data_IF_718333858180
#
_entry.id   IF_718333858180
#
_cell.length_a   1.000
_cell.length_b   1.000
_cell.length_c   1.000
_cell.angle_alpha   90.00
_cell.angle_beta   90.00
_cell.angle_gamma   90.00
#
_symmetry.space_group_name_H-M   'P 1'
#
loop_
_entity.id
_entity.type
_entity.pdbx_description
1 polymer ?
#
# COMPACT_ATOMS: atom_id res chain seq x y z
N UNK A 1 -31.50 52.24 -38.68
CA UNK A 1 -30.75 51.21 -39.31
C UNK A 1 -29.65 50.65 -38.49
N UNK A 2 -28.32 51.40 -38.10
CA UNK A 2 -27.44 51.44 -37.39
C UNK A 2 -27.95 50.59 -35.95
N UNK A 3 -28.75 50.71 -35.20
CA UNK A 3 -29.52 50.09 -33.81
C UNK A 3 -30.00 48.87 -34.09
N UNK A 4 -30.26 48.63 -35.39
CA UNK A 4 -30.83 47.02 -35.57
C UNK A 4 -29.62 46.39 -36.23
N UNK A 5 -28.81 46.67 -36.77
CA UNK A 5 -27.05 46.20 -36.93
C UNK A 5 -26.40 45.89 -35.71
N UNK A 6 -26.43 46.39 -34.89
CA UNK A 6 -25.60 46.58 -33.28
C UNK A 6 -26.53 45.30 -32.49
N UNK A 7 -27.69 45.03 -33.05
CA UNK A 7 -28.33 44.09 -31.78
C UNK A 7 -28.75 42.83 -32.74
N UNK A 8 -28.79 43.17 -34.34
CA UNK A 8 -28.42 41.36 -34.77
C UNK A 8 -26.59 40.66 -34.11
N UNK A 9 -25.58 42.06 -34.52
CA UNK A 9 -24.33 41.42 -34.14
C UNK A 9 -24.37 41.10 -32.44
N UNK A 10 -24.95 41.84 -31.38
CA UNK A 10 -25.17 41.09 -30.14
C UNK A 10 -25.44 39.57 -29.87
N UNK A 11 -26.71 39.48 -30.76
CA UNK A 11 -27.55 38.45 -30.99
C UNK A 11 -26.67 37.05 -31.72
N UNK A 12 -26.22 37.62 -32.59
CA UNK A 12 -25.19 36.43 -33.30
C UNK A 12 -24.21 36.54 -32.44
N UNK A 13 -22.88 36.89 -31.46
CA UNK A 13 -22.06 36.63 -30.82
C UNK A 13 -22.46 36.03 -29.60
N UNK A 14 -23.84 36.51 -29.12
CA UNK A 14 -24.55 35.64 -27.91
C UNK A 14 -24.47 34.00 -28.81
N UNK A 15 -24.94 33.66 -29.84
CA UNK A 15 -25.01 32.40 -30.03
C UNK A 15 -24.07 31.70 -30.41
N UNK A 16 -22.78 32.20 -30.78
CA UNK A 16 -21.65 31.99 -30.78
C UNK A 16 -20.90 31.15 -29.31
N UNK A 17 -21.64 31.94 -28.61
CA UNK A 17 -21.02 31.56 -27.36
C UNK A 17 -21.55 30.64 -26.34
N UNK A 18 -22.54 29.94 -26.95
CA UNK A 18 -23.52 28.85 -26.79
C UNK A 18 -23.01 27.40 -27.21
N UNK A 19 -21.98 27.13 -27.97
CA UNK A 19 -20.83 25.94 -28.51
C UNK A 19 -19.93 25.38 -27.69
N UNK A 20 -20.69 25.46 -25.99
CA UNK A 20 -19.56 25.04 -25.10
C UNK A 20 -20.12 23.43 -24.92
N UNK A 21 -20.49 22.44 -26.03
CA UNK A 21 -20.45 20.91 -25.80
C UNK A 21 -19.66 19.87 -26.56
N UNK A 22 -18.35 20.55 -27.18
CA UNK A 22 -18.09 19.70 -27.99
C UNK A 22 -17.30 18.67 -27.83
N UNK A 23 -17.03 18.88 -26.52
CA UNK A 23 -15.98 17.65 -25.94
C UNK A 23 -17.24 16.89 -24.83
N UNK A 24 -18.22 16.89 -24.44
CA UNK A 24 -18.97 16.10 -24.14
C UNK A 24 -19.17 14.35 -24.10
N UNK A 25 -18.35 13.35 -23.62
CA UNK A 25 -18.53 11.99 -23.31
C UNK A 25 -19.53 11.52 -22.43
N UNK A 26 -20.22 10.91 -22.97
CA UNK A 26 -21.16 10.09 -22.23
C UNK A 26 -20.65 8.93 -21.16
N UNK A 27 -21.84 8.77 -20.10
CA UNK A 27 -20.65 7.66 -19.13
C UNK A 27 -20.46 6.49 -19.78
N UNK A 28 -21.74 6.45 -21.25
CA UNK A 28 -21.67 4.56 -22.04
C UNK A 28 -21.13 4.66 -22.24
N UNK A 29 -20.07 6.09 -22.88
CA UNK A 29 -19.15 5.87 -23.99
C UNK A 29 -18.08 5.59 -23.97
N UNK A 30 -17.14 5.74 -22.38
CA UNK A 30 -16.02 5.46 -22.33
C UNK A 30 -15.60 4.26 -21.20
N UNK A 31 -14.89 3.33 -21.45
CA UNK A 31 -14.53 2.29 -20.74
C UNK A 31 -13.54 2.68 -19.02
N UNK A 32 -13.73 2.79 -18.36
CA UNK A 32 -13.12 3.33 -17.06
C UNK A 32 -12.41 2.22 -16.24
N UNK A 33 -11.16 2.54 -16.34
CA UNK A 33 -10.46 1.88 -15.76
C UNK A 33 -10.00 2.16 -14.24
N UNK A 34 -9.91 0.89 -13.38
CA UNK A 34 -10.05 1.42 -12.14
C UNK A 34 -8.74 0.78 -11.59
N UNK A 35 -8.49 -0.19 -11.98
CA UNK A 35 -7.08 -1.10 -12.07
C UNK A 35 -5.46 -1.01 -12.69
N UNK A 36 -4.52 -0.40 -12.85
CA UNK A 36 -3.54 -1.47 -13.87
C UNK A 36 -2.15 -2.00 -13.02
N UNK A 37 -2.52 -2.21 -13.80
CA UNK A 37 -0.93 -3.73 -13.99
C UNK A 37 0.21 -3.84 -14.64
N UNK A 38 1.19 -3.73 -14.20
CA UNK A 38 2.44 -3.77 -15.36
C UNK A 38 3.69 -5.03 -14.73
N UNK A 39 3.58 -5.87 -15.88
CA UNK A 39 4.43 -6.64 -15.41
C UNK A 39 5.80 -7.39 -16.70
N UNK A 40 6.98 -7.71 -16.62
CA UNK A 40 7.67 -7.87 -17.76
C UNK A 40 8.53 -9.40 -17.43
N UNK A 41 8.13 -9.72 -18.84
CA UNK A 41 8.91 -11.28 -18.88
C UNK A 41 9.06 -11.48 -20.69
N UNK A 42 9.93 -12.51 -21.11
CA UNK A 42 10.16 -12.31 -22.25
C UNK A 42 10.56 -11.40 -23.35
N UNK A 43 11.58 -10.17 -22.47
CA UNK A 43 11.67 -8.97 -23.35
C UNK A 43 10.11 -8.11 -23.18
N UNK A 44 9.00 -8.60 -23.21
CA UNK A 44 8.02 -7.26 -23.04
C UNK A 44 7.31 -7.14 -21.79
N UNK A 45 6.97 -5.94 -22.10
CA UNK A 45 6.16 -5.26 -21.16
C UNK A 45 4.52 -5.90 -21.01
N UNK A 46 3.97 -6.26 -20.06
CA UNK A 46 1.96 -6.46 -20.33
C UNK A 46 1.29 -5.55 -19.39
N UNK A 47 0.90 -4.42 -19.50
CA UNK A 47 -0.13 -3.85 -19.44
C UNK A 47 -1.52 -4.60 -18.76
N UNK A 48 -2.09 -4.62 -17.88
CA UNK A 48 -3.20 -4.83 -17.60
C UNK A 48 -4.03 -3.90 -17.42
N UNK A 49 -5.30 -4.00 -17.33
CA UNK A 49 -6.38 -2.94 -17.15
C UNK A 49 -7.75 -3.78 -16.52
N UNK A 50 -8.12 -2.97 -15.28
CA UNK A 50 -9.76 -3.46 -14.79
C UNK A 50 -10.29 -2.84 -15.11
N UNK A 51 -11.72 -2.82 -16.03
CA UNK A 51 -12.61 -1.94 -15.89
C UNK A 51 -14.00 -2.24 -15.36
N UNK A 52 -14.29 -1.42 -15.22
CA UNK A 52 -15.62 -1.24 -14.29
C UNK A 52 -17.14 -0.38 -15.02
N UNK A 53 -18.10 -1.19 -15.31
CA UNK A 53 -19.40 -0.58 -15.73
C UNK A 53 -19.56 0.19 -14.13
N UNK A 54 -19.63 1.73 -13.79
CA UNK A 54 -19.99 2.62 -13.30
C UNK A 54 -21.56 2.40 -13.39
N UNK A 55 -23.07 2.06 -14.31
CA UNK A 55 -23.57 2.51 -14.15
C UNK A 55 -24.32 0.54 -13.47
N UNK A 56 -23.84 -0.02 -13.37
CA UNK A 56 -23.64 -1.17 -12.49
C UNK A 56 -23.46 -0.68 -10.87
N UNK A 57 -22.37 -0.44 -10.48
CA UNK A 57 -21.38 0.38 -9.21
C UNK A 57 -22.83 1.16 -8.71
N UNK A 58 -23.85 2.04 -9.20
CA UNK A 58 -24.83 3.16 -8.65
C UNK A 58 -26.14 1.90 -8.14
N UNK A 59 -26.63 2.71 -6.66
CA UNK A 59 -27.27 2.08 -6.00
C UNK A 59 -28.05 1.18 -6.66
N UNK A 60 -28.62 -0.21 -6.97
CA UNK A 60 -29.67 -1.02 -7.10
C UNK A 60 -31.35 -0.34 -7.06
N UNK A 61 -32.61 0.48 -7.63
CA UNK A 61 -33.85 0.31 -6.84
C UNK A 61 -34.24 -0.83 -5.56
N UNK A 62 -34.51 -0.20 -4.47
CA UNK A 62 -35.40 -1.42 -4.02
C UNK A 62 -36.01 -2.54 -4.10
N UNK A 63 -35.38 -3.81 -4.68
CA UNK A 63 -36.41 -4.94 -4.65
C UNK A 63 -35.89 -5.51 -6.20
N UNK A 64 -34.77 -5.16 -6.75
CA UNK A 64 -34.16 -5.97 -7.92
C UNK A 64 -33.04 -6.99 -7.11
N UNK A 65 -32.85 -8.01 -7.61
CA UNK A 65 -31.57 -8.91 -7.04
C UNK A 65 -30.44 -9.00 -7.56
N UNK A 66 -29.81 -8.70 -6.50
CA UNK A 66 -28.19 -8.34 -6.76
C UNK A 66 -27.55 -9.22 -8.11
N UNK A 67 -27.75 -8.57 -9.16
CA UNK A 67 -26.94 -9.24 -9.93
C UNK A 67 -25.29 -9.35 -10.09
N UNK A 68 -24.37 -10.31 -9.86
CA UNK A 68 -22.96 -9.84 -10.32
C UNK A 68 -22.08 -8.66 -10.73
N UNK A 69 -21.61 -7.85 -10.48
CA UNK A 69 -21.25 -7.00 -11.29
C UNK A 69 -20.04 -7.42 -12.25
N UNK A 70 -20.16 -7.71 -13.68
CA UNK A 70 -19.02 -8.15 -14.70
C UNK A 70 -17.74 -7.53 -13.96
N UNK A 71 -16.52 -7.82 -14.01
CA UNK A 71 -15.34 -6.95 -13.65
C UNK A 71 -14.65 -7.45 -15.30
N UNK A 72 -14.16 -7.05 -15.95
CA UNK A 72 -13.25 -6.92 -17.04
C UNK A 72 -11.59 -6.69 -16.97
N UNK A 73 -11.52 -7.67 -17.29
CA UNK A 73 -9.38 -7.52 -17.34
C UNK A 73 -9.35 -7.43 -18.86
N UNK A 74 -8.78 -6.51 -19.23
CA UNK A 74 -7.96 -6.48 -20.25
C UNK A 74 -6.39 -6.71 -20.28
N UNK A 75 -5.66 -7.26 -21.01
CA UNK A 75 -4.21 -6.91 -20.92
C UNK A 75 -3.92 -7.12 -22.46
N UNK A 76 -2.50 -6.24 -22.26
CA UNK A 76 -1.89 -6.32 -23.68
C UNK A 76 -0.44 -6.37 -23.63
N UNK A 77 0.76 -6.63 -24.71
CA UNK A 77 2.25 -6.57 -24.77
C UNK A 77 2.53 -5.95 -25.47
N UNK A 78 3.94 -5.31 -25.46
CA UNK A 78 4.87 -4.69 -25.93
C UNK A 78 5.88 -4.42 -26.00
N UNK A 79 6.82 -3.86 -26.62
CA UNK A 79 8.53 -3.29 -25.97
C UNK A 79 8.19 -2.39 -25.28
N UNK A 80 7.27 -1.92 -25.33
CA UNK A 80 7.41 -1.11 -24.26
C UNK A 80 5.70 -0.43 -23.97
N UNK A 81 6.13 0.20 -22.37
CA UNK A 81 4.65 -0.12 -21.76
C UNK A 81 3.56 1.20 -22.79
N UNK A 82 4.39 2.24 -23.12
CA UNK A 82 3.40 2.65 -23.89
C UNK A 82 2.70 1.91 -25.38
N UNK A 83 3.61 1.50 -26.12
CA UNK A 83 2.91 -0.12 -27.03
C UNK A 83 1.79 -0.71 -26.63
N UNK A 84 1.85 -0.98 -25.35
CA UNK A 84 1.04 -2.50 -24.92
C UNK A 84 0.32 -1.53 -24.54
N UNK A 85 0.21 -0.32 -23.87
CA UNK A 85 -1.42 0.02 -23.58
C UNK A 85 -1.87 1.10 -24.65
N UNK A 86 -1.35 1.16 -26.00
CA UNK A 86 -1.91 1.72 -27.20
C UNK A 86 -2.28 0.06 -27.70
N UNK A 87 -2.20 -0.95 -27.74
CA UNK A 87 -2.23 -2.00 -28.31
C UNK A 87 -3.65 -2.69 -27.18
N UNK A 88 -3.79 -2.40 -25.77
CA UNK A 88 -5.06 -2.56 -25.32
C UNK A 88 -6.29 -1.21 -25.52
N UNK A 89 -5.91 -0.52 -26.62
CA UNK A 89 -6.87 0.17 -27.14
C UNK A 89 -7.73 -0.42 -28.52
N UNK A 90 -6.88 -1.26 -29.11
CA UNK A 90 -7.18 -1.92 -30.24
C UNK A 90 -8.35 -3.23 -29.92
N UNK A 91 -8.86 -3.58 -28.87
CA UNK A 91 -9.35 -4.54 -28.46
C UNK A 91 -10.99 -3.90 -27.21
N UNK A 92 -10.70 -2.87 -27.15
CA UNK A 92 -11.56 -2.28 -25.97
C UNK A 92 -12.83 -1.89 -26.44
N UNK A 93 -13.04 -1.89 -27.78
CA UNK A 93 -14.64 -1.00 -28.50
C UNK A 93 -14.37 0.14 -28.25
N UNK A 94 -14.40 0.87 -26.49
CA UNK A 94 -14.59 2.04 -26.47
C UNK A 94 -13.02 2.87 -25.83
N UNK A 95 -12.81 3.94 -26.01
CA UNK A 95 -12.37 4.96 -25.29
C UNK A 95 -11.90 4.57 -24.14
N UNK A 96 -10.29 3.89 -23.45
CA UNK A 96 -10.60 3.96 -22.32
C UNK A 96 -9.98 4.91 -21.76
N UNK A 97 -10.56 5.36 -20.06
CA UNK A 97 -10.18 7.00 -19.38
C UNK A 97 -9.50 6.22 -18.27
N UNK A 98 -8.40 6.86 -17.84
CA UNK A 98 -7.66 6.44 -16.88
C UNK A 98 -7.53 7.39 -15.44
N UNK A 99 -8.59 8.73 -15.66
CA UNK A 99 -8.99 9.08 -14.76
C UNK A 99 -9.45 8.96 -13.49
N UNK A 100 -10.24 7.63 -13.50
CA UNK A 100 -10.35 6.69 -12.10
C UNK A 100 -9.53 6.08 -11.87
N UNK A 101 -8.29 5.45 -12.24
CA UNK A 101 -7.02 4.66 -11.58
C UNK A 101 -7.14 4.39 -10.32
N UNK A 102 -7.53 3.98 -9.45
CA UNK A 102 -7.28 4.17 -8.07
C UNK A 102 -6.13 3.18 -7.27
N UNK A 103 -5.75 2.37 -8.35
CA UNK A 103 -4.49 0.74 -7.69
C UNK A 103 -3.97 0.99 -8.75
N UNK A 104 -2.95 0.62 -8.26
CA UNK A 104 -1.42 0.28 -9.58
C UNK A 104 -0.83 -1.30 -8.73
N UNK A 105 -0.60 -2.02 -9.54
CA UNK A 105 -0.23 -3.15 -9.22
C UNK A 105 0.97 -3.59 -9.91
N UNK A 106 2.08 -4.03 -9.41
CA UNK A 106 3.71 -4.26 -10.29
C UNK A 106 4.05 -5.54 -9.90
N UNK A 107 3.98 -6.22 -11.28
CA UNK A 107 5.04 -7.91 -11.17
C UNK A 107 6.00 -7.96 -10.92
N UNK A 108 6.49 -8.73 -9.71
CA UNK A 108 7.92 -8.80 -9.34
C UNK A 108 9.17 -9.28 -10.21
N UNK A 109 8.98 -9.46 -11.73
CA UNK A 109 9.61 -9.41 -12.90
C UNK A 109 9.86 -7.84 -12.85
N UNK A 110 8.94 -7.20 -13.00
CA UNK A 110 9.06 -5.77 -13.61
C UNK A 110 9.54 -5.47 -12.33
N UNK A 111 9.88 -5.52 -11.02
CA UNK A 111 10.32 -4.82 -10.58
C UNK A 111 11.67 -5.22 -10.02
N UNK A 112 12.33 -6.87 -10.71
CA UNK A 112 13.97 -6.89 -10.73
C UNK A 112 14.38 -6.41 -11.91
N UNK A 113 13.57 -5.94 -12.98
CA UNK A 113 13.77 -5.45 -14.19
C UNK A 113 13.99 -3.81 -13.96
N UNK A 114 13.71 -3.34 -12.89
CA UNK A 114 13.40 -1.76 -12.38
C UNK A 114 12.44 -0.99 -12.45
N UNK A 115 12.24 0.03 -12.42
CA UNK A 115 10.68 0.48 -12.22
C UNK A 115 11.18 1.71 -13.29
N UNK A 116 12.19 2.19 -13.59
CA UNK A 116 12.18 3.13 -14.88
C UNK A 116 11.40 3.83 -15.65
N UNK A 117 11.13 3.10 -16.40
CA UNK A 117 9.84 3.09 -17.48
C UNK A 117 8.36 3.30 -17.35
N UNK A 118 7.76 2.82 -15.46
CA UNK A 118 6.91 2.99 -15.24
C UNK A 118 6.29 4.45 -14.87
N UNK A 119 7.81 4.78 -14.13
CA UNK A 119 7.81 6.21 -13.44
C UNK A 119 7.37 7.21 -14.68
N UNK A 120 8.39 6.96 -15.74
CA UNK A 120 8.11 7.58 -16.78
C UNK A 120 6.71 7.53 -17.35
N UNK A 121 6.13 6.48 -17.82
CA UNK A 121 4.57 6.13 -17.91
C UNK A 121 4.03 6.93 -17.33
N UNK A 122 4.17 7.12 -15.87
CA UNK A 122 2.81 7.50 -14.64
C UNK A 122 2.89 9.09 -14.97
N UNK A 123 4.34 9.59 -14.99
CA UNK A 123 4.19 11.17 -15.04
C UNK A 123 4.06 11.88 -16.49
N UNK A 124 4.12 11.22 -17.66
CA UNK A 124 3.92 11.61 -18.84
C UNK A 124 2.65 11.56 -19.10
N UNK A 125 1.66 10.70 -18.58
CA UNK A 125 0.19 10.77 -18.99
C UNK A 125 -0.55 11.65 -18.04
N UNK A 126 -1.05 12.78 -18.75
CA UNK A 126 -2.14 14.04 -17.47
C UNK A 126 -3.55 13.53 -16.74
N UNK A 127 -3.55 12.29 -17.42
CA UNK A 127 -4.53 11.34 -16.32
C UNK A 127 -4.20 10.48 -15.17
N UNK A 128 -2.99 10.68 -15.07
CA UNK A 128 -2.75 9.73 -13.56
C UNK A 128 -2.35 10.48 -12.89
N UNK A 129 -3.38 10.49 -11.48
CA UNK A 129 -2.87 10.89 -10.38
C UNK A 129 -2.23 10.59 -9.53
N UNK A 130 -0.93 11.18 -8.79
CA UNK A 130 -0.45 10.10 -7.17
C UNK A 130 -1.17 9.80 -6.48
N UNK A 131 -2.21 9.82 -6.24
CA UNK A 131 -3.41 9.31 -5.22
C UNK A 131 -3.90 7.68 -5.39
N UNK A 132 -3.26 6.73 -6.87
CA UNK A 132 -3.20 5.51 -6.52
C UNK A 132 -2.80 4.62 -5.40
N UNK A 133 -3.52 3.70 -5.09
CA UNK A 133 -2.68 2.50 -3.98
C UNK A 133 -1.61 1.97 -4.78
N UNK A 134 -0.61 0.98 -4.38
CA UNK A 134 -0.02 0.80 -4.82
C UNK A 134 0.83 -0.47 -4.27
N UNK A 135 0.81 -1.60 -4.93
CA UNK A 135 1.04 -2.95 -4.59
C UNK A 135 1.91 -3.48 -5.54
N UNK A 136 3.28 -4.70 -4.93
CA UNK A 136 3.85 -5.66 -5.52
C UNK A 136 3.16 -6.93 -5.50
N UNK A 137 3.59 -7.52 -6.57
CA UNK A 137 2.65 -9.01 -6.35
C UNK A 137 3.35 -10.42 -7.22
N UNK A 138 3.59 -11.47 -7.00
CA UNK A 138 4.14 -12.23 -7.61
C UNK A 138 3.34 -13.42 -7.83
N UNK A 139 1.73 -13.06 -8.43
CA UNK A 139 0.45 -13.48 -8.75
C UNK A 139 0.08 -13.21 -9.95
N UNK A 140 -0.27 -13.99 -10.96
CA UNK A 140 -1.11 -13.59 -12.04
C UNK A 140 -1.70 -12.35 -11.83
N UNK A 141 -1.63 -11.38 -12.21
CA UNK A 141 -2.09 -9.80 -12.15
C UNK A 141 -3.84 -10.19 -12.93
N UNK A 142 -3.86 -11.01 -14.03
CA UNK A 142 -4.67 -11.26 -14.96
C UNK A 142 -5.95 -11.50 -13.44
N UNK A 143 -5.58 -12.32 -12.59
CA UNK A 143 -6.19 -13.46 -11.85
C UNK A 143 -7.15 -12.60 -10.74
N UNK A 144 -5.44 -11.44 -9.85
CA UNK A 144 -5.98 -10.66 -9.05
C UNK A 144 -6.93 -9.42 -9.16
N UNK A 145 -7.23 -9.29 -10.75
CA UNK A 145 -8.26 -8.09 -11.19
C UNK A 145 -9.92 -8.84 -11.46
N UNK A 146 -9.36 -10.25 -11.28
CA UNK A 146 -10.48 -10.96 -11.74
C UNK A 146 -11.33 -11.34 -10.60
N UNK A 147 -10.59 -11.20 -9.30
CA UNK A 147 -11.08 -11.10 -8.37
C UNK A 147 -12.66 -10.42 -7.58
N UNK A 148 -13.55 -10.99 -7.12
CA UNK A 148 -14.72 -9.66 -6.95
C UNK A 148 -14.89 -10.52 -5.26
N UNK A 149 -15.21 -9.14 -4.62
CA UNK A 149 -15.56 -9.21 -3.03
C UNK A 149 -16.82 -10.43 -2.56
N UNK A 150 -16.91 -10.53 -1.22
CA UNK A 150 -18.12 -11.25 -1.12
C UNK A 150 -19.51 -10.46 -1.23
N UNK A 151 -21.14 -11.72 -0.70
CA UNK A 151 -21.98 -10.70 -1.29
C UNK A 151 -21.96 -10.04 -2.58
N UNK A 152 -21.34 -9.89 -3.37
CA UNK A 152 -21.15 -9.13 -4.82
C UNK A 152 -20.99 -7.69 -4.35
N UNK A 153 -20.34 -7.30 -3.49
CA UNK A 153 -20.25 -6.03 -3.23
C UNK A 153 -19.62 -5.28 -4.72
N UNK A 154 -19.92 -3.93 -4.96
CA UNK A 154 -19.14 -3.26 -5.83
C UNK A 154 -17.32 -3.48 -5.46
N UNK A 155 -16.80 -4.57 -6.52
CA UNK A 155 -15.16 -4.30 -6.40
C UNK A 155 -14.80 -3.33 -5.50
N UNK A 156 -15.08 -2.02 -6.16
CA UNK A 156 -14.86 -0.70 -5.55
C UNK A 156 -14.14 -0.79 -4.01
N UNK A 157 -14.99 -1.45 -3.04
CA UNK A 157 -15.25 -1.52 -1.61
C UNK A 157 -14.03 -2.65 -1.18
N UNK A 158 -13.09 -3.60 -2.40
CA UNK A 158 -12.14 -4.46 -1.63
C UNK A 158 -11.02 -3.54 -1.55
N UNK A 159 -9.98 -4.50 -0.84
CA UNK A 159 -8.81 -4.59 -0.23
C UNK A 159 -8.36 -3.77 -1.39
N UNK A 160 -7.91 -3.92 -2.66
CA UNK A 160 -6.74 -3.44 -3.40
C UNK A 160 -7.52 -1.57 -3.82
N UNK A 161 -8.93 -1.37 -4.15
CA UNK A 161 -9.07 0.10 -3.57
C UNK A 161 -9.71 0.93 -2.05
N UNK A 162 -9.65 0.12 -1.43
CA UNK A 162 -10.00 0.70 0.03
C UNK A 162 -8.98 -0.15 0.96
N UNK A 163 -7.78 -0.38 1.03
CA UNK A 163 -6.93 -0.82 2.05
C UNK A 163 -6.88 -0.45 3.09
N UNK A 164 -7.18 1.09 2.98
CA UNK A 164 -7.17 1.63 4.58
C UNK A 164 -8.09 0.89 5.96
N UNK A 165 -9.61 0.62 4.86
CA UNK A 165 -10.78 -0.31 5.79
C UNK A 165 -10.19 -1.38 6.51
N UNK A 166 -9.60 -2.54 5.93
CA UNK A 166 -8.78 -3.43 6.53
C UNK A 166 -7.96 -3.28 7.06
N UNK A 167 -6.63 -2.64 6.66
CA UNK A 167 -5.43 -2.01 7.28
C UNK A 167 -6.00 -1.25 9.25
N UNK A 168 -7.45 -0.68 9.12
CA UNK A 168 -7.37 -0.25 10.46
C UNK A 168 -8.13 -1.39 11.47
N UNK A 169 -8.66 -2.40 10.98
CA UNK A 169 -8.67 -3.87 11.80
C UNK A 169 -7.55 -4.80 11.89
N UNK A 170 -6.49 -4.57 11.09
CA UNK A 170 -5.41 -5.42 11.17
C UNK A 170 -4.44 -4.72 10.48
N UNK A 171 -3.95 -4.14 11.25
CA UNK A 171 -2.78 -3.09 10.96
C UNK A 171 -1.21 -4.04 11.07
N UNK A 172 -1.00 -4.65 10.02
CA UNK A 172 0.23 -5.54 10.09
C UNK A 172 1.55 -4.65 8.99
N UNK A 173 0.78 -4.40 7.58
CA UNK A 173 1.61 -4.16 6.65
C UNK A 173 0.80 -2.60 5.79
N UNK A 174 1.27 -1.48 5.87
CA UNK A 174 0.67 -0.31 6.17
C UNK A 174 0.29 0.25 4.28
N UNK A 175 -0.73 0.65 3.65
CA UNK A 175 -1.02 1.13 2.65
C UNK A 175 -0.09 2.16 2.41
N UNK A 176 0.16 2.15 0.51
CA UNK A 176 1.39 2.77 0.11
C UNK A 176 0.52 3.61 -1.02
N UNK A 177 0.85 4.60 -1.42
CA UNK A 177 0.27 5.14 -2.69
C UNK A 177 1.09 5.62 -3.63
N UNK A 178 0.90 5.85 -4.60
CA UNK A 178 1.91 6.15 -5.79
C UNK A 178 2.74 7.94 -5.25
N UNK A 179 2.68 8.33 -4.59
CA UNK A 179 3.05 10.24 -4.18
C UNK A 179 3.90 9.57 -3.20
N UNK A 180 3.65 8.71 -2.25
CA UNK A 180 4.39 8.42 -1.02
C UNK A 180 5.23 7.38 -1.80
N UNK A 181 5.16 6.49 -2.51
CA UNK A 181 6.06 5.48 -3.13
C UNK A 181 7.17 6.45 -4.08
N UNK A 182 6.78 7.25 -4.57
CA UNK A 182 7.62 8.00 -5.80
C UNK A 182 8.35 9.07 -5.29
N UNK A 183 7.62 9.53 -3.80
CA UNK A 183 8.72 10.50 -2.48
C UNK A 183 9.93 9.62 -2.37
N UNK A 184 9.32 8.48 -1.74
CA UNK A 184 10.30 7.98 -0.56
C UNK A 184 11.32 6.96 -1.50
N UNK A 185 11.19 6.90 -2.49
CA UNK A 185 12.31 5.98 -3.50
C UNK A 185 13.06 7.33 -3.51
N UNK A 186 13.27 8.66 -3.87
CA UNK A 186 14.09 9.71 -3.95
C UNK A 186 14.53 10.52 -2.87
N UNK A 187 14.48 9.80 -1.63
CA UNK A 187 15.02 10.21 -0.57
C UNK A 187 16.19 9.44 -0.31
N UNK A 188 16.69 10.52 0.56
CA UNK A 188 18.62 9.91 0.76
C UNK A 188 18.30 8.71 1.94
N UNK A 189 18.75 7.41 1.45
CA UNK A 189 19.50 6.36 2.43
C UNK A 189 17.47 5.94 2.49
N UNK A 190 17.27 6.48 1.97
CA UNK A 190 15.24 5.65 1.62
C UNK A 190 15.07 4.42 1.18
N UNK A 191 14.63 3.43 2.33
CA UNK A 191 14.01 2.28 2.03
C UNK A 191 12.29 2.24 2.36
N UNK A 192 12.17 1.98 0.51
CA UNK A 192 10.85 1.71 0.45
C UNK A 192 10.16 0.25 0.81
N UNK A 193 9.13 0.57 1.42
CA UNK A 193 8.16 -0.70 1.91
C UNK A 193 7.13 -0.84 0.98
N UNK A 194 7.02 -1.97 -0.57
CA UNK A 194 6.40 -1.67 -1.28
C UNK A 194 4.93 -3.23 -0.31
N UNK A 195 3.97 -2.81 -0.07
CA UNK A 195 2.89 -4.24 0.02
C UNK A 195 2.83 -5.42 -0.83
N UNK A 196 2.89 -6.36 -0.13
CA UNK A 196 2.81 -7.58 -1.47
C UNK A 196 1.26 -8.30 -1.66
N UNK A 197 0.94 -7.75 -2.39
CA UNK A 197 -0.89 -8.43 -2.64
C UNK A 197 -0.90 -9.82 -3.28
N UNK A 198 -1.05 -10.32 -2.39
CA UNK A 198 -1.71 -11.82 -2.85
C UNK A 198 -3.34 -12.13 -2.80
N UNK A 199 -3.14 -13.63 -3.09
CA UNK A 199 -4.52 -14.15 -2.74
C UNK A 199 -4.58 -15.08 -1.59
N UNK A 200 -5.42 -15.01 -1.13
CA UNK A 200 -6.33 -15.88 -0.27
C UNK A 200 -7.06 -16.90 -0.62
N UNK A 201 -6.69 -18.36 -0.18
CA UNK A 201 -7.68 -19.48 -0.76
C UNK A 201 -8.12 -20.17 0.35
N UNK A 202 -8.01 -20.07 0.94
CA UNK A 202 -8.23 -21.07 2.39
C UNK A 202 -9.07 -20.59 3.24
N UNK A 203 -9.48 -18.70 3.80
CA UNK A 203 -9.97 -18.61 4.77
C UNK A 203 -11.42 -18.67 4.74
N UNK A 204 -11.84 -18.58 3.57
CA UNK A 204 -13.54 -18.59 3.04
C UNK A 204 -13.62 -19.25 2.29
N UNK A 205 -15.03 -19.59 2.05
CA UNK A 205 -15.71 -20.85 1.31
C UNK A 205 -17.31 -19.79 0.82
N UNK A 206 -17.97 -20.31 -0.16
CA UNK A 206 -19.27 -19.86 -0.56
C UNK A 206 -19.92 -21.24 -0.97
N UNK A 207 -20.73 -22.20 0.54
CA UNK A 207 -21.02 -23.10 0.49
C UNK A 207 -19.99 -24.16 0.54
N UNK A 208 -19.35 -25.00 -0.13
CA UNK A 208 -18.34 -25.83 0.04
C UNK A 208 -17.21 -25.29 -0.95
N UNK A 209 -17.88 -24.58 -1.61
CA UNK A 209 -16.31 -24.30 -2.79
C UNK A 209 -15.50 -23.32 -2.23
N UNK A 210 -14.00 -22.99 -2.24
CA UNK A 210 -13.12 -22.34 -1.78
C UNK A 210 -13.02 -20.91 -2.73
N UNK A 211 -13.22 -19.68 -1.71
CA UNK A 211 -13.55 -17.92 -2.19
C UNK A 211 -12.14 -17.73 -2.17
N UNK A 212 -11.72 -17.00 -3.22
CA UNK A 212 -10.37 -16.00 -3.38
C UNK A 212 -10.58 -15.06 -2.84
N UNK A 213 -9.83 -14.64 -1.55
CA UNK A 213 -10.25 -12.68 -1.44
C UNK A 213 -8.67 -12.40 -1.37
N UNK A 214 -8.30 -11.01 -1.54
CA UNK A 214 -7.39 -10.34 -1.29
C UNK A 214 -6.51 -10.49 0.08
N UNK A 215 -5.27 -10.84 -0.20
CA UNK A 215 -4.43 -10.61 1.06
C UNK A 215 -3.23 -9.83 0.99
N UNK A 216 -2.75 -8.93 1.88
CA UNK A 216 -1.29 -8.63 1.78
C UNK A 216 -0.25 -9.61 2.74
N UNK A 217 0.34 -10.51 2.28
CA UNK A 217 1.12 -11.30 2.58
C UNK A 217 2.52 -11.13 2.84
N UNK A 218 3.29 -9.50 2.40
CA UNK A 218 5.20 -9.20 2.78
C UNK A 218 5.24 -7.83 2.74
N UNK A 219 5.79 -7.39 2.04
CA UNK A 219 6.51 -6.19 1.52
C UNK A 219 7.44 -6.61 0.53
N UNK A 220 7.53 -5.98 -0.42
CA UNK A 220 8.87 -5.86 -1.36
C UNK A 220 9.85 -4.47 -1.17
N UNK A 221 10.50 -4.94 -0.88
CA UNK A 221 11.71 -3.80 -0.13
C UNK A 221 12.87 -3.42 -1.27
N UNK A 222 12.81 -1.99 -1.84
CA UNK A 222 13.47 -1.21 -2.16
C UNK A 222 14.57 0.26 -1.04
N UNK A 223 15.67 -0.10 -1.39
CA UNK A 223 16.85 0.86 -1.47
C UNK A 223 17.65 1.46 -2.39
N UNK A 224 17.53 3.11 -2.15
CA UNK A 224 17.65 3.66 -3.30
C UNK A 224 17.72 3.58 -4.48
N UNK A 225 15.66 2.71 -4.36
CA UNK A 225 15.78 3.05 -5.74
C UNK A 225 15.74 1.87 -6.57
N UNK A 226 16.57 0.96 -5.70
CA UNK A 226 17.13 -0.52 -6.22
C UNK A 226 15.78 -1.67 -5.61
N UNK A 227 15.46 -2.76 -5.99
CA UNK A 227 14.70 -4.18 -5.61
C UNK A 227 15.85 -4.81 -4.97
N UNK A 228 15.46 -5.15 -3.97
CA UNK A 228 16.04 -6.03 -2.26
C UNK A 228 15.78 -7.43 -2.20
N UNK A 229 14.22 -7.86 -3.00
CA UNK A 229 13.53 -8.47 -2.27
C UNK A 229 12.54 -8.61 -1.66
N UNK A 230 11.47 -9.84 -1.87
CA UNK A 230 10.71 -9.68 -0.68
C UNK A 230 10.22 -10.53 0.71
N UNK A 231 10.02 -9.56 1.73
CA UNK A 231 9.79 -10.52 3.27
C UNK A 231 8.05 -10.59 3.35
N UNK A 232 7.78 -11.62 4.16
CA UNK A 232 6.94 -12.38 4.41
C UNK A 232 6.39 -11.45 5.43
N UNK A 233 4.81 -11.35 5.93
CA UNK A 233 4.17 -10.47 7.09
C UNK A 233 5.22 -10.80 8.43
N UNK A 234 5.22 -12.16 8.58
CA UNK A 234 5.89 -13.15 9.42
C UNK A 234 7.12 -12.37 9.85
N UNK A 235 7.51 -12.16 8.81
CA UNK A 235 9.24 -11.64 8.87
C UNK A 235 9.40 -10.26 9.52
N UNK A 236 8.40 -9.72 9.22
CA UNK A 236 8.52 -8.16 9.31
C UNK A 236 7.48 -7.54 10.62
N UNK A 237 7.28 -8.23 11.40
CA UNK A 237 5.86 -7.85 12.22
C UNK A 237 6.45 -6.92 13.18
N UNK A 238 7.70 -6.43 13.54
CA UNK A 238 8.56 -5.47 14.05
C UNK A 238 8.14 -4.21 13.63
N UNK A 239 7.76 -3.57 12.09
CA UNK A 239 7.38 -2.09 11.54
C UNK A 239 6.62 -2.22 11.94
N UNK A 240 5.38 -2.67 12.07
CA UNK A 240 3.87 -2.01 12.84
C UNK A 240 3.88 -1.85 14.26
N UNK A 241 5.00 -1.86 15.16
CA UNK A 241 5.30 -1.06 16.31
C UNK A 241 5.93 0.38 16.17
N UNK A 242 6.92 0.52 14.47
CA UNK A 242 7.75 1.47 14.54
C UNK A 242 6.79 2.82 13.81
N UNK A 243 5.03 2.15 12.92
CA UNK A 243 4.58 2.81 12.28
C UNK A 243 3.31 3.87 12.93
N UNK A 244 3.12 4.93 13.03
CA UNK A 244 2.41 5.72 13.67
C UNK A 244 1.33 5.30 13.22
N UNK A 245 1.22 5.02 11.92
CA UNK A 245 0.07 4.57 11.53
C UNK A 245 -0.81 3.64 11.87
N UNK A 246 -0.15 2.83 12.57
CA UNK A 246 -0.87 1.73 13.15
C UNK A 246 -2.27 1.79 14.21
N UNK A 247 -3.41 1.01 13.45
CA UNK A 247 -4.31 1.51 14.08
C UNK A 247 -5.02 0.27 15.12
N UNK A 248 -4.66 -0.95 14.69
CA UNK A 248 -5.30 -1.81 15.76
C UNK A 248 -4.28 -3.16 15.11
N UNK A 249 -3.57 -3.81 15.81
CA UNK A 249 -2.91 -5.03 15.74
C UNK A 249 -2.43 -5.96 16.76
N UNK A 250 -3.22 -7.02 16.30
CA UNK A 250 -3.18 -8.54 18.07
C UNK A 250 -1.33 -8.81 18.03
N UNK A 251 -1.50 -8.99 19.35
CA UNK A 251 0.05 -9.62 20.44
C UNK A 251 -0.90 -10.47 20.52
N UNK A 252 0.03 -11.92 20.49
CA UNK A 252 -0.65 -13.19 21.66
C UNK A 252 0.50 -13.55 22.25
N UNK A 253 0.68 -13.65 23.49
CA UNK A 253 1.39 -13.73 24.55
C UNK A 253 1.22 -15.47 24.77
N UNK A 254 2.24 -15.87 24.29
CA UNK A 254 2.17 -17.38 24.99
C UNK A 254 3.10 -17.98 25.67
N UNK A 255 2.84 -18.85 26.57
CA UNK A 255 3.84 -19.80 27.99
C UNK A 255 3.98 -21.13 27.64
N UNK A 256 5.45 -21.88 27.62
CA UNK A 256 5.46 -23.43 27.07
C UNK A 256 4.73 -23.42 26.23
N UNK A 257 4.40 -22.84 24.51
CA UNK A 257 3.68 -23.12 23.57
C UNK A 257 2.13 -23.02 24.12
N UNK A 258 1.58 -22.61 24.75
CA UNK A 258 0.33 -22.17 25.13
C UNK A 258 -0.21 -20.75 24.84
N UNK A 259 -1.29 -20.91 24.54
CA UNK A 259 -1.84 -19.24 24.47
C UNK A 259 -1.94 -18.71 26.09
N UNK A 260 -1.60 -17.67 26.34
CA UNK A 260 -2.43 -17.29 27.65
C UNK A 260 -3.12 -15.93 27.74
N UNK A 261 -3.41 -15.03 26.95
CA UNK A 261 -3.62 -13.97 26.19
C UNK A 261 -3.28 -13.55 25.40
N UNK A 262 -4.55 -12.88 24.72
CA UNK A 262 -4.61 -12.64 23.35
C UNK A 262 -4.58 -10.59 23.55
N UNK A 263 -4.00 -9.69 23.20
CA UNK A 263 -3.94 -8.72 22.92
C UNK A 263 -3.95 -7.86 21.70
N UNK A 264 -4.74 -6.48 21.89
CA UNK A 264 -4.64 -5.70 20.48
C UNK A 264 -4.18 -4.24 21.28
N UNK A 265 -3.21 -4.06 20.75
CA UNK A 265 -2.37 -2.99 20.84
C UNK A 265 -2.65 -1.58 19.33
N UNK A 266 -2.38 -0.60 19.74
CA UNK A 266 -2.76 0.55 18.87
C UNK A 266 -1.80 1.61 19.22
N UNK A 267 -1.65 3.28 18.53
CA UNK A 267 -1.02 3.70 18.25
C UNK A 267 -0.12 4.38 19.27
N UNK A 268 0.97 3.52 18.29
CA UNK A 268 2.26 3.61 18.55
C UNK A 268 2.80 4.84 18.46
N UNK A 269 3.95 5.28 19.02
CA UNK A 269 4.23 6.82 19.42
C UNK A 269 5.57 6.18 18.99
N UNK A 270 6.57 5.93 17.95
CA UNK A 270 7.84 5.48 17.78
C UNK A 270 8.51 6.60 17.56
N UNK A 271 10.12 6.75 18.51
CA UNK A 271 11.46 7.97 18.39
C UNK A 271 12.51 6.70 17.72
N UNK A 272 13.18 7.38 16.89
CA UNK A 272 14.35 6.85 16.49
C UNK A 272 15.34 7.89 16.90
N UNK A 273 16.61 7.91 17.93
CA UNK A 273 17.56 8.59 18.32
C UNK A 273 19.11 8.39 17.88
N UNK A 274 19.49 9.13 16.58
CA UNK A 274 21.11 8.68 15.96
C UNK A 274 21.97 9.20 16.85
N UNK A 275 22.40 8.36 17.78
CA UNK A 275 24.02 8.47 18.45
C UNK A 275 25.39 8.37 17.66
N UNK A 276 26.34 9.41 17.59
CA UNK A 276 27.64 9.48 17.16
C UNK A 276 28.46 9.05 17.87
N UNK A 277 29.54 7.92 18.01
CA UNK A 277 30.74 8.05 18.75
C UNK A 277 32.12 6.91 17.99
N UNK A 278 32.77 8.33 17.84
CA UNK A 278 33.79 8.12 17.03
C UNK A 278 33.29 8.96 15.27
N UNK A 279 33.65 7.55 14.63
CA UNK A 279 33.26 7.56 12.91
C UNK A 279 31.89 6.87 13.05
N UNK A 280 31.55 5.76 14.29
CA UNK A 280 30.42 4.99 14.35
C UNK A 280 29.08 5.91 14.60
N UNK A 281 28.23 5.06 14.00
CA UNK A 281 26.46 5.46 14.25
C UNK A 281 25.56 4.47 15.05
N UNK A 282 24.86 4.64 16.61
CA UNK A 282 24.12 4.34 16.69
C UNK A 282 22.79 4.41 16.52
N UNK A 283 21.85 3.83 16.93
CA UNK A 283 20.28 3.85 16.97
C UNK A 283 20.19 3.25 18.33
N UNK A 284 19.10 4.44 18.95
CA UNK A 284 18.49 3.69 20.09
C UNK A 284 17.02 4.09 19.44
N UNK A 285 15.97 3.33 19.76
CA UNK A 285 14.49 3.17 19.63
C UNK A 285 14.07 3.08 20.65
N UNK A 286 12.86 4.36 20.64
CA UNK A 286 11.88 3.93 21.92
C UNK A 286 10.66 4.37 21.35
N UNK A 287 9.68 3.09 22.01
CA UNK A 287 8.04 3.17 21.30
C UNK A 287 7.39 3.28 22.65
N UNK A 288 6.18 3.97 22.73
CA UNK A 288 4.60 3.67 23.01
C UNK A 288 4.13 2.89 22.84
N UNK A 289 3.19 2.41 23.23
CA UNK A 289 1.78 1.60 23.02
C UNK A 289 0.92 1.49 23.81
N UNK A 290 -0.23 1.94 23.21
CA UNK A 290 -1.69 1.73 23.98
C UNK A 290 -2.22 0.31 23.87
N UNK A 291 -3.13 -0.33 24.85
CA UNK A 291 -4.38 -1.49 23.66
C UNK A 291 -4.98 -2.11 24.82
N UNK A 292 -5.80 -2.98 24.67
CA UNK A 292 -6.27 -3.76 25.31
C UNK A 292 -6.52 -5.26 25.10
N UNK A 293 -6.82 -5.67 26.40
CA UNK A 293 -7.27 -7.22 26.29
C UNK A 293 -8.20 -7.80 25.44
N UNK A 294 -7.73 -8.67 24.45
CA UNK A 294 -8.77 -8.95 23.91
C UNK A 294 -9.22 -10.36 24.61
N UNK A 295 -8.57 -11.20 25.12
CA UNK A 295 -8.81 -12.81 25.54
C UNK A 295 -8.04 -12.75 26.78
N UNK A 296 -8.13 -13.41 27.78
CA UNK A 296 -7.27 -13.59 29.06
C UNK A 296 -7.66 -15.39 28.93
N UNK A 297 -6.55 -15.94 29.35
CA UNK A 297 -7.30 -17.91 29.36
C UNK A 297 -6.93 -17.93 30.45
N UNK A 298 -6.27 -17.49 31.35
CA UNK A 298 -5.86 -17.83 33.27
C UNK A 298 -5.53 -15.94 33.49
N UNK A 299 -5.93 -15.78 34.82
CA UNK A 299 -5.86 -14.52 35.51
C UNK A 299 -4.36 -14.03 35.56
N UNK A 300 -4.09 -13.31 34.99
CA UNK A 300 -2.63 -12.71 34.81
C UNK A 300 -2.78 -11.24 35.27
N UNK A 301 -2.13 -10.81 36.30
CA UNK A 301 -1.67 -9.51 36.87
C UNK A 301 -1.93 -8.59 35.35
N UNK A 302 -2.01 -7.13 35.25
CA UNK A 302 -1.67 -6.37 34.18
C UNK A 302 -0.35 -5.66 34.14
N UNK A 303 0.32 -5.58 34.64
CA UNK A 303 1.77 -5.40 34.90
C UNK A 303 2.63 -6.74 33.91
N UNK A 304 2.16 -7.50 34.97
CA UNK A 304 3.18 -8.66 33.99
C UNK A 304 2.80 -8.95 32.35
N UNK A 305 1.15 -8.32 32.09
CA UNK A 305 1.29 -8.69 30.68
C UNK A 305 1.48 -8.03 29.78
N UNK A 306 1.61 -6.65 30.15
CA UNK A 306 2.54 -4.84 29.75
C UNK A 306 3.88 -5.21 30.05
N UNK A 307 4.63 -6.22 30.46
CA UNK A 307 6.23 -6.18 30.69
C UNK A 307 6.06 -7.46 29.40
N UNK A 308 5.56 -8.75 29.38
CA UNK A 308 5.77 -9.71 28.47
C UNK A 308 5.02 -9.28 27.31
N UNK A 309 4.41 -7.70 26.60
CA UNK A 309 4.20 -7.37 25.69
C UNK A 309 5.49 -6.86 25.35
N UNK A 310 5.77 -5.84 25.92
CA UNK A 310 7.13 -4.90 25.58
C UNK A 310 8.11 -5.46 25.07
N UNK A 311 8.81 -6.73 25.92
CA UNK A 311 9.69 -7.82 25.61
C UNK A 311 9.39 -8.54 24.06
N UNK A 312 7.57 -9.04 23.54
CA UNK A 312 7.49 -9.56 22.76
C UNK A 312 8.03 -8.50 21.14
N UNK A 313 7.16 -7.61 21.74
CA UNK A 313 7.58 -6.31 20.73
C UNK A 313 8.94 -5.72 20.41
N UNK A 314 9.85 -5.65 21.60
CA UNK A 314 11.13 -5.70 21.26
C UNK A 314 11.89 -7.12 20.43
N UNK A 315 11.15 -7.83 20.51
CA UNK A 315 12.08 -9.09 19.79
C UNK A 315 11.37 -8.80 18.22
N UNK A 316 10.10 -8.49 18.00
CA UNK A 316 9.90 -8.50 16.83
C UNK A 316 10.70 -7.21 16.27
N UNK A 317 10.48 -6.32 16.83
CA UNK A 317 11.35 -5.16 16.35
C UNK A 317 12.86 -5.67 15.87
N UNK A 318 13.91 -6.16 17.17
CA UNK A 318 15.18 -6.64 16.50
C UNK A 318 15.04 -7.73 15.31
N UNK A 319 13.97 -8.55 15.15
CA UNK A 319 14.10 -9.56 14.03
C UNK A 319 13.75 -9.13 13.16
N UNK A 320 13.18 -7.90 12.59
CA UNK A 320 12.80 -7.27 11.50
C UNK A 320 13.98 -6.56 11.25
N UNK A 321 14.88 -6.30 12.29
CA UNK A 321 15.97 -5.20 11.83
C UNK A 321 16.79 -6.57 11.40
N UNK A 322 17.21 -7.58 12.19
CA UNK A 322 18.02 -8.73 11.51
C UNK A 322 17.74 -8.95 9.97
N UNK A 323 16.71 -9.46 9.58
CA UNK A 323 16.11 -9.45 8.66
C UNK A 323 16.50 -8.34 7.54
N UNK A 324 16.26 -7.39 7.74
CA UNK A 324 16.69 -6.21 6.96
C UNK A 324 18.13 -6.24 6.76
N UNK A 325 19.00 -6.20 7.92
CA UNK A 325 20.56 -6.73 7.66
C UNK A 325 20.91 -7.57 6.84
N UNK A 326 20.14 -9.36 6.57
CA UNK A 326 20.50 -10.47 5.66
C UNK A 326 20.10 -10.18 4.41
N UNK A 327 19.45 -8.80 4.43
CA UNK A 327 19.12 -8.65 2.87
C UNK A 327 20.09 -7.11 2.24
N UNK A 328 21.06 -6.63 3.26
CA UNK A 328 21.56 -5.35 2.88
C UNK A 328 20.40 -4.17 2.87
N UNK A 329 19.20 -3.94 3.53
CA UNK A 329 18.24 -3.32 3.60
C UNK A 329 18.16 -2.66 4.82
N UNK A 330 17.91 -1.30 5.20
CA UNK A 330 17.24 -0.59 6.40
C UNK A 330 15.45 -0.16 6.35
N UNK A 331 15.22 -1.81 7.17
CA UNK A 331 13.56 -1.49 7.23
C UNK A 331 12.85 -0.89 8.02
N UNK A 332 13.80 0.16 8.72
CA UNK A 332 13.35 1.38 9.56
C UNK A 332 13.42 2.53 9.23
N UNK A 333 14.21 2.51 7.98
CA UNK A 333 15.09 3.66 7.83
C UNK A 333 15.63 4.76 8.67
N UNK A 334 16.69 3.86 9.52
CA UNK A 334 17.51 4.16 10.48
C UNK A 334 18.59 5.53 10.09
N UNK A 335 19.34 5.00 9.03
CA UNK A 335 20.17 6.02 7.77
C UNK A 335 19.40 6.87 7.85
N UNK A 336 18.29 7.23 7.12
CA UNK A 336 17.59 7.87 6.45
C UNK A 336 16.73 9.23 7.97
N UNK A 337 16.62 8.65 8.76
CA UNK A 337 16.45 9.56 10.18
C UNK A 337 17.60 9.79 10.74
N UNK A 338 18.57 9.42 10.53
CA UNK A 338 20.60 10.15 10.78
C UNK A 338 20.52 11.39 9.79
N UNK A 339 19.89 10.83 8.70
CA UNK A 339 20.42 12.42 7.47
C UNK A 339 19.22 13.08 7.92
N UNK A 340 17.96 12.79 8.27
CA UNK A 340 17.38 14.28 8.66
C UNK A 340 17.20 14.72 10.02
N UNK A 341 17.82 14.50 10.80
CA UNK A 341 18.17 14.81 12.43
C UNK A 341 19.50 15.49 12.25
N UNK A 342 20.60 14.54 11.81
CA UNK A 342 21.95 15.23 12.37
C UNK A 342 22.64 15.45 10.81
N UNK A 343 22.12 16.45 9.98
CA UNK A 343 22.88 16.24 8.55
C UNK A 343 23.94 16.97 8.01
N UNK A 344 24.58 17.88 8.99
CA UNK A 344 25.87 18.37 8.82
C UNK A 344 26.91 17.22 9.27
N UNK A 345 26.90 16.16 10.23
CA UNK A 345 27.59 14.96 10.76
C UNK A 345 27.25 13.63 9.61
N UNK A 346 26.08 13.39 9.55
CA UNK A 346 25.69 12.65 8.04
C UNK A 346 26.79 12.83 6.69
N UNK A 347 26.81 14.21 6.05
CA UNK A 347 27.32 14.93 5.14
C UNK A 347 29.12 14.37 5.32
N UNK A 348 29.52 14.62 6.65
CA UNK A 348 31.15 14.68 7.08
C UNK A 348 31.54 13.12 6.99
N UNK A 349 30.27 12.37 7.58
CA UNK A 349 30.71 10.79 7.58
C UNK A 349 30.52 10.07 6.18
N UNK A 350 29.39 10.20 5.14
CA UNK A 350 29.16 9.99 3.97
C UNK A 350 30.13 10.50 2.89
N UNK A 351 30.89 11.47 3.32
CA UNK A 351 32.30 11.99 2.77
C UNK A 351 33.56 11.37 2.95
N UNK A 352 33.31 9.92 3.90
CA UNK A 352 34.89 9.04 4.39
C UNK A 352 34.28 8.04 3.77
N UNK A 353 32.85 7.26 3.47
CA UNK A 353 32.44 6.34 2.86
C UNK A 353 30.97 6.02 3.01
N UNK A 354 30.61 4.90 2.83
CA UNK A 354 29.47 4.43 2.88
C UNK A 354 28.75 3.98 4.55
N UNK A 355 27.54 4.51 5.07
CA UNK A 355 27.71 4.39 6.35
C UNK A 355 26.57 3.03 6.37
N UNK A 356 27.71 2.37 7.12
CA UNK A 356 26.85 0.65 6.87
C UNK A 356 26.28 0.27 8.09
N UNK A 357 24.71 -0.29 8.49
CA UNK A 357 24.14 -0.40 9.34
C UNK A 357 24.65 -2.19 9.92
N UNK A 358 25.29 -2.50 11.05
CA UNK A 358 25.35 -4.02 11.77
C UNK A 358 24.48 -4.03 12.84
N UNK A 359 24.52 -5.27 13.39
CA UNK A 359 23.86 -5.95 14.16
C UNK A 359 24.04 -5.00 15.71
N UNK A 360 25.24 -4.14 15.80
CA UNK A 360 25.42 -3.50 16.84
C UNK A 360 25.20 -2.03 16.50
N UNK A 361 24.82 -1.86 15.52
CA UNK A 361 24.20 -0.15 15.20
C UNK A 361 22.80 -0.45 16.17
N UNK A 362 22.02 -1.46 16.23
CA UNK A 362 20.80 -0.90 17.15
C UNK A 362 21.08 -0.94 18.53
N UNK A 363 21.63 -0.06 19.19
CA UNK A 363 21.85 -0.54 20.81
C UNK A 363 20.68 -0.41 21.53
N UNK A 364 20.12 0.25 21.60
CA UNK A 364 18.87 -0.20 22.83
C UNK A 364 17.29 0.42 22.07
N UNK A 365 16.74 -0.57 22.30
CA UNK A 365 15.28 -0.94 21.93
C UNK A 365 14.26 -0.54 23.05
N UNK A 366 13.37 0.53 23.55
CA UNK A 366 12.99 0.56 24.59
C UNK A 366 11.94 0.59 24.43
N UNK A 367 10.57 -0.68 24.91
CA UNK A 367 8.78 -0.59 24.24
C UNK A 367 8.67 -0.03 26.33
N UNK A 368 7.07 0.81 25.97
CA UNK A 368 6.31 0.87 27.08
C UNK A 368 5.45 0.48 26.28
N UNK A 369 4.09 -0.47 27.05
CA UNK A 369 3.10 -1.01 26.41
C UNK A 369 2.10 -0.44 27.95
N UNK A 370 1.06 0.10 27.86
CA UNK A 370 0.13 0.58 28.30
C UNK A 370 -1.37 -0.36 27.98
N UNK A 371 -1.95 -0.95 29.04
CA UNK A 371 -3.33 -1.41 28.73
C UNK A 371 -4.46 -0.52 29.52
N UNK A 372 -5.00 -0.19 28.51
CA UNK A 372 -6.27 1.10 29.43
C UNK A 372 -7.40 -0.14 29.73
N UNK A 373 -8.14 -1.06 29.21
CA UNK A 373 -9.03 -2.03 29.75
C UNK A 373 -8.75 -3.45 29.53
N UNK A 374 -9.81 -4.15 30.05
CA UNK A 374 -9.47 -5.34 30.50
C UNK A 374 -11.18 -6.06 29.24
N UNK A 375 -11.49 -5.58 28.70
CA UNK A 375 -12.71 -5.29 27.74
C UNK A 375 -13.76 -5.79 28.65
N UNK A 376 -14.29 -6.19 29.89
CA UNK A 376 -15.17 -7.19 30.35
C UNK A 376 -16.04 -5.33 30.63
N UNK A 377 -17.42 -5.33 30.34
CA UNK A 377 -18.19 -5.13 30.81
C UNK A 377 -18.46 -5.57 32.06
N UNK A 378 -18.56 -4.86 33.48
CA UNK A 378 -19.09 -4.63 34.59
C UNK A 378 -19.97 -4.56 34.63
N UNK A 379 -21.01 -5.45 34.38
CA UNK A 379 -22.22 -5.68 35.07
C UNK A 379 -22.04 -5.57 36.40
#
# INVERSE_FOLDING_TARGET
>A
MVYRLSMTTVWITMLIMLTGCWDMKSIQDINYATCLGFDYKDNEYTVYAQLLDFSTVAKTEPGKPIQPIPVWVGNAKGESIASAMNDLYHSSQLSIFYGHVNTIVLGENLLKKGLKEVHETLGRYYEFRYTPWMFGTQQPINKLFATIPFFNLSPLMSLIHQPKEIFKQHSIISPLNALKFTSDMREPEGTVLLPALSLDKGSWQAGEQPHSTFDVDGVFVFKNGTYMGKLQSNQVMGLRWMDPKTHRSPLFIHTDGELQASLSLERPEPKITPNITGNEVFYDMEVKLTGYISELIHPIPIQILEGKAARLVEAQIRQAYTRGLSMNADLFNLQHEFYRQKKPEWKRLRGKGEIKLSLESLKNVKVQVELIHSGDLKY
#
